data_IF_462789421909
#
_entry.id   IF_462789421909
#
_cell.length_a   1.000
_cell.length_b   1.000
_cell.length_c   1.000
_cell.angle_alpha   90.00
_cell.angle_beta   90.00
_cell.angle_gamma   90.00
#
_symmetry.space_group_name_H-M   'P 1'
#
loop_
_entity.id
_entity.type
_entity.pdbx_description
1 polymer ?
#
# COMPACT_ATOMS: atom_id res chain seq x y z
N UNK A 1 -8.20 12.67 18.05
CA UNK A 1 -6.64 11.49 18.47
C UNK A 1 -7.04 10.28 18.80
N UNK A 2 -6.58 9.80 17.69
CA UNK A 2 -6.84 8.68 17.11
C UNK A 2 -6.21 7.45 18.09
N UNK A 3 -7.18 6.58 18.73
CA UNK A 3 -6.67 5.75 19.60
C UNK A 3 -5.59 5.22 19.48
N UNK A 4 -4.44 4.85 20.02
CA UNK A 4 -2.88 4.54 20.08
C UNK A 4 -2.51 3.30 19.18
N UNK A 5 -3.83 2.22 19.46
CA UNK A 5 -3.83 0.86 18.70
C UNK A 5 -3.95 0.91 17.07
N UNK A 6 -4.91 1.94 17.03
CA UNK A 6 -5.59 2.54 15.24
C UNK A 6 -5.00 3.09 13.83
N UNK A 7 -3.80 3.96 15.29
CA UNK A 7 -2.46 4.38 14.50
C UNK A 7 -1.56 3.00 13.82
N UNK A 8 -1.45 3.59 12.29
CA UNK A 8 -0.79 2.26 10.78
C UNK A 8 0.36 1.68 11.86
N UNK A 9 1.41 2.16 12.33
CA UNK A 9 2.25 1.47 12.95
C UNK A 9 2.14 0.54 14.01
N UNK A 10 0.81 0.49 14.57
CA UNK A 10 0.51 -0.31 15.85
C UNK A 10 -0.37 -1.13 15.69
N UNK A 11 -1.17 -1.01 14.38
CA UNK A 11 -2.53 -1.82 14.55
C UNK A 11 -1.97 -3.13 13.20
N UNK A 12 -2.16 -4.27 14.26
CA UNK A 12 -2.15 -5.33 13.61
C UNK A 12 -3.17 -6.45 13.39
N UNK A 13 -4.09 -6.03 13.87
CA UNK A 13 -5.56 -6.16 14.08
C UNK A 13 -6.35 -5.35 12.73
N UNK A 14 -7.57 -5.85 12.09
CA UNK A 14 -8.55 -5.34 11.02
C UNK A 14 -9.05 -4.30 11.86
N UNK A 15 -9.52 -3.55 11.07
CA UNK A 15 -10.36 -2.14 11.71
C UNK A 15 -11.68 -2.97 12.55
N UNK A 16 -11.87 -2.14 13.37
CA UNK A 16 -12.90 -2.10 14.59
C UNK A 16 -14.27 -2.38 13.46
N UNK A 17 -15.63 -3.08 13.83
CA UNK A 17 -16.38 -3.38 13.31
C UNK A 17 -17.54 -2.19 13.60
N UNK A 18 -17.32 -1.03 14.64
CA UNK A 18 -17.99 -0.33 14.58
C UNK A 18 -17.76 1.04 13.54
N UNK A 19 -16.19 0.86 12.81
CA UNK A 19 -15.21 1.79 11.87
C UNK A 19 -15.70 1.32 10.43
N UNK A 20 -15.43 0.10 10.54
CA UNK A 20 -15.73 -0.92 9.08
C UNK A 20 -17.14 -1.39 9.01
N UNK A 21 -17.65 -0.55 9.08
CA UNK A 21 -19.40 -1.03 9.64
C UNK A 21 -19.67 -1.74 8.51
N UNK A 22 -19.43 -1.73 7.18
CA UNK A 22 -19.85 -2.26 5.97
C UNK A 22 -19.54 -3.70 5.97
N UNK A 23 -18.13 -3.83 6.44
CA UNK A 23 -17.83 -4.97 6.10
C UNK A 23 -18.51 -6.53 6.04
N UNK A 24 -19.16 -6.53 7.45
CA UNK A 24 -19.94 -7.70 7.60
C UNK A 24 -21.11 -7.62 6.64
N UNK A 25 -21.68 -6.67 6.12
CA UNK A 25 -23.08 -6.69 5.14
C UNK A 25 -22.39 -7.26 3.90
N UNK A 26 -21.33 -6.98 3.30
CA UNK A 26 -20.74 -7.20 1.91
C UNK A 26 -19.04 -7.98 2.38
N UNK A 27 -18.99 -9.50 2.54
CA UNK A 27 -18.33 -9.71 3.30
C UNK A 27 -17.37 -10.22 1.51
N UNK A 28 -15.86 -10.12 1.54
CA UNK A 28 -15.07 -10.06 0.58
C UNK A 28 -15.35 -11.07 -0.30
N UNK A 29 -15.86 -12.55 0.06
CA UNK A 29 -15.87 -13.93 -0.66
C UNK A 29 -17.19 -13.47 -1.73
N UNK A 30 -18.16 -12.02 -1.56
CA UNK A 30 -19.10 -12.45 -2.20
C UNK A 30 -18.64 -10.70 -2.89
N UNK A 31 -17.81 -10.61 -3.34
CA UNK A 31 -17.59 -8.76 -3.84
C UNK A 31 -17.69 -9.10 -5.68
N UNK A 32 -16.79 -10.73 -6.23
CA UNK A 32 -16.72 -10.81 -7.26
C UNK A 32 -18.43 -11.04 -8.22
N UNK A 33 -18.85 -11.42 -7.28
CA UNK A 33 -20.46 -11.96 -7.94
C UNK A 33 -20.92 -11.15 -7.78
N UNK A 34 -21.26 -9.64 -6.99
CA UNK A 34 -22.04 -8.65 -6.71
C UNK A 34 -22.38 -7.99 -7.92
N UNK A 35 -23.77 -7.51 -8.39
CA UNK A 35 -24.26 -6.92 -9.38
C UNK A 35 -23.55 -5.68 -9.24
N UNK A 36 -23.45 -4.63 -7.93
CA UNK A 36 -22.88 -3.68 -7.85
C UNK A 36 -21.20 -3.33 -8.05
N UNK A 37 -20.67 -4.76 -8.29
CA UNK A 37 -18.89 -4.58 -8.42
C UNK A 37 -18.85 -4.43 -9.50
N UNK A 38 -18.04 -3.17 -10.22
CA UNK A 38 -18.37 -2.64 -11.20
C UNK A 38 -16.55 -2.39 -11.49
N UNK A 39 -16.31 -1.55 -13.09
CA UNK A 39 -15.11 -1.69 -13.52
C UNK A 39 -14.02 -0.67 -12.69
N UNK A 40 -14.62 0.21 -11.99
CA UNK A 40 -13.92 1.04 -11.13
C UNK A 40 -13.41 0.20 -9.50
N UNK A 41 -14.26 -0.36 -8.96
CA UNK A 41 -14.08 -1.12 -8.18
C UNK A 41 -13.03 -2.48 -8.14
N UNK A 42 -13.07 -3.21 -9.57
CA UNK A 42 -11.93 -4.04 -10.19
C UNK A 42 -10.44 -3.23 -10.14
N UNK A 43 -10.51 -2.39 -10.97
CA UNK A 43 -9.21 -1.32 -11.42
C UNK A 43 -8.89 -1.07 -9.74
N UNK A 44 -9.59 -0.85 -8.95
CA UNK A 44 -9.00 -0.64 -7.44
C UNK A 44 -8.31 -1.88 -7.19
N UNK A 45 -8.97 -2.96 -7.32
CA UNK A 45 -8.32 -4.35 -6.67
C UNK A 45 -7.15 -4.67 -7.33
N UNK A 46 -7.32 -4.23 -8.53
CA UNK A 46 -5.97 -4.40 -9.45
C UNK A 46 -5.16 -3.65 -9.16
N UNK A 47 -5.64 -2.47 -9.22
CA UNK A 47 -3.84 -1.25 -8.58
C UNK A 47 -3.43 -2.43 -7.08
N UNK A 48 -4.10 -2.43 -6.09
CA UNK A 48 -3.86 -3.21 -4.71
C UNK A 48 -2.82 -4.24 -5.14
N UNK A 49 -3.20 -5.63 -5.94
CA UNK A 49 -2.61 -6.64 -6.13
C UNK A 49 -1.47 -6.20 -6.93
N UNK A 50 -1.46 -5.00 -7.72
CA UNK A 50 0.49 -4.93 -8.27
C UNK A 50 1.21 -4.29 -7.08
N UNK A 51 0.20 -3.50 -6.14
CA UNK A 51 1.76 -3.25 -5.33
C UNK A 51 1.84 -4.18 -4.02
N UNK A 52 1.37 -5.36 -4.34
CA UNK A 52 1.62 -6.44 -3.20
C UNK A 52 2.65 -7.77 -4.23
N UNK A 53 2.31 -7.65 -5.59
CA UNK A 53 3.06 -8.21 -6.49
C UNK A 53 4.92 -7.74 -6.25
N UNK A 54 4.68 -6.09 -7.23
CA UNK A 54 5.75 -5.30 -6.91
C UNK A 54 6.44 -5.58 -5.97
N UNK A 55 5.95 -5.32 -4.68
CA UNK A 55 6.74 -5.14 -3.51
C UNK A 55 7.04 -6.50 -2.98
N UNK A 56 6.14 -7.49 -3.12
CA UNK A 56 6.74 -8.89 -2.80
C UNK A 56 8.14 -9.11 -3.62
N UNK A 57 8.32 -9.03 -5.01
CA UNK A 57 9.29 -9.11 -5.73
C UNK A 57 10.22 -8.16 -5.50
N UNK A 58 10.11 -7.00 -5.35
CA UNK A 58 11.33 -6.57 -4.67
C UNK A 58 11.84 -6.99 -3.19
N UNK A 59 11.52 -7.44 -2.27
CA UNK A 59 11.79 -8.15 -1.11
C UNK A 59 12.49 -9.51 -1.31
N UNK A 60 12.31 -9.86 -2.21
CA UNK A 60 12.38 -11.43 -2.78
C UNK A 60 13.68 -11.21 -3.46
N UNK A 61 14.21 -10.72 -4.26
CA UNK A 61 14.80 -9.98 -4.59
C UNK A 61 15.66 -9.16 -4.02
N UNK A 62 15.55 -8.52 -3.23
CA UNK A 62 16.85 -8.48 -2.44
C UNK A 62 17.53 -9.32 -1.15
N UNK A 63 17.04 -9.71 -0.94
CA UNK A 63 16.70 -11.20 -0.02
C UNK A 63 18.12 -12.06 -0.84
N UNK A 64 17.60 -12.20 -2.13
CA UNK A 64 18.24 -13.30 -2.89
C UNK A 64 19.78 -12.68 -3.50
N UNK A 65 19.29 -11.42 -3.19
CA UNK A 65 21.07 -10.69 -3.48
C UNK A 65 21.74 -10.76 -2.26
N UNK A 66 21.05 -10.36 -1.05
CA UNK A 66 22.02 -10.49 0.26
C UNK A 66 22.56 -12.16 0.71
N UNK A 67 21.94 -13.02 -0.27
CA UNK A 67 22.68 -14.47 0.09
C UNK A 67 23.76 -14.62 -1.17
N UNK A 68 23.99 -13.50 -1.84
CA UNK A 68 24.97 -13.87 -3.06
C UNK A 68 24.40 -14.46 -4.23
N UNK A 69 23.17 -14.57 -4.18
CA UNK A 69 22.69 -15.56 -5.67
C UNK A 69 22.32 -14.36 -6.61
N UNK A 70 22.37 -13.23 -6.93
CA UNK A 70 22.92 -12.48 -7.71
C UNK A 70 23.95 -11.61 -8.08
N UNK A 71 24.49 -11.29 -9.06
CA UNK A 71 25.60 -10.70 -9.85
C UNK A 71 25.06 -8.84 -9.73
N UNK A 72 26.01 -7.89 -8.81
CA UNK A 72 25.60 -6.53 -9.09
C UNK A 72 24.88 -5.53 -9.97
N UNK A 73 25.27 -6.12 -11.30
CA UNK A 73 24.74 -5.67 -12.76
C UNK A 73 23.40 -6.02 -12.47
N UNK A 74 23.62 -7.11 -12.72
CA UNK A 74 21.82 -7.68 -12.87
C UNK A 74 21.10 -7.59 -11.66
N UNK A 75 21.48 -7.49 -10.47
CA UNK A 75 20.60 -7.02 -9.42
C UNK A 75 20.37 -5.55 -9.57
N UNK A 76 21.16 -4.74 -10.03
CA UNK A 76 20.71 -3.19 -10.78
C UNK A 76 20.01 -3.07 -11.50
N UNK A 77 19.83 -3.63 -12.73
CA UNK A 77 19.28 -3.63 -13.72
C UNK A 77 17.63 -4.33 -13.46
N UNK A 78 17.30 -5.28 -12.95
CA UNK A 78 16.17 -5.75 -12.14
C UNK A 78 15.93 -4.65 -11.23
N UNK A 79 16.64 -4.29 -10.02
CA UNK A 79 15.68 -3.74 -8.99
C UNK A 79 15.30 -2.38 -9.27
N UNK A 80 16.35 -1.82 -9.68
CA UNK A 80 16.54 0.16 -9.65
C UNK A 80 14.95 0.79 -10.53
N UNK A 81 14.47 -0.12 -11.79
CA UNK A 81 13.76 0.64 -12.64
C UNK A 81 12.05 -0.01 -11.69
N UNK A 82 12.41 -1.08 -11.12
CA UNK A 82 11.00 -1.70 -10.54
C UNK A 82 10.70 -0.94 -9.13
N UNK A 83 11.96 -0.36 -8.24
CA UNK A 83 11.91 0.60 -6.86
C UNK A 83 10.86 1.85 -7.82
N UNK A 84 11.85 2.46 -8.65
CA UNK A 84 11.17 3.71 -9.43
C UNK A 84 9.56 3.38 -9.42
N UNK A 85 9.03 2.59 -10.12
CA UNK A 85 7.97 2.11 -10.43
C UNK A 85 6.97 2.18 -9.70
N UNK A 86 7.45 1.24 -8.24
CA UNK A 86 6.72 1.04 -7.36
C UNK A 86 6.60 2.37 -6.49
N UNK A 87 7.52 3.48 -6.39
CA UNK A 87 7.37 4.18 -5.16
C UNK A 87 6.37 5.42 -6.10
N UNK A 88 6.89 5.41 -7.25
CA UNK A 88 6.11 6.28 -8.68
C UNK A 88 4.43 6.20 -8.32
N UNK A 89 4.26 5.01 -8.59
CA UNK A 89 2.59 4.77 -8.45
C UNK A 89 1.82 4.84 -7.27
N UNK A 90 2.40 4.03 -5.96
CA UNK A 90 2.08 4.42 -4.89
C UNK A 90 1.98 5.90 -4.48
N UNK A 91 3.34 6.77 -4.38
CA UNK A 91 2.41 7.91 -4.14
C UNK A 91 1.58 8.71 -5.03
N UNK A 92 1.36 8.51 -6.32
CA UNK A 92 0.35 8.49 -7.47
C UNK A 92 -0.70 7.93 -6.76
N UNK A 93 -1.06 6.68 -6.12
CA UNK A 93 -2.04 6.16 -6.17
C UNK A 93 -2.84 7.02 -4.66
N UNK A 94 -2.22 7.06 -4.03
CA UNK A 94 -2.43 7.94 -2.37
C UNK A 94 -2.74 9.00 -2.87
N UNK A 95 -2.12 9.59 -3.53
CA UNK A 95 -2.89 11.48 -3.63
C UNK A 95 -3.73 11.04 -4.42
N UNK A 96 -4.18 10.46 -5.37
CA UNK A 96 -5.42 10.50 -6.04
C UNK A 96 -6.77 10.09 -4.80
N UNK A 97 -6.62 9.16 -4.19
CA UNK A 97 -7.52 8.76 -2.71
C UNK A 97 -7.50 9.96 -2.05
N UNK A 98 -7.08 10.73 -1.36
CA UNK A 98 -6.74 11.92 -0.73
C UNK A 98 -7.66 13.08 -1.20
N UNK A 99 -7.39 13.11 -2.49
CA UNK A 99 -7.67 14.75 -2.83
C UNK A 99 -8.77 14.29 -3.85
N UNK A 100 -9.76 12.59 -3.84
CA UNK A 100 -10.58 12.82 -4.63
C UNK A 100 -11.67 11.69 -4.29
N UNK A 101 -11.04 10.54 -3.69
CA UNK A 101 -11.73 9.20 -3.52
C UNK A 101 -12.43 9.14 -2.16
N UNK A 102 -11.87 9.85 -0.69
CA UNK A 102 -11.68 9.61 0.25
C UNK A 102 -13.06 10.61 0.64
N UNK A 103 -12.58 11.78 0.05
CA UNK A 103 -13.70 13.24 0.36
C UNK A 103 -15.12 12.84 -0.03
N UNK A 104 -14.79 12.00 -1.40
CA UNK A 104 -16.28 11.69 -2.28
C UNK A 104 -16.74 10.10 -0.96
N UNK A 105 -15.79 9.66 -0.70
CA UNK A 105 -16.71 8.44 -0.01
C UNK A 105 -17.21 9.40 1.54
N UNK A 106 -16.29 9.79 1.77
CA UNK A 106 -17.07 10.71 3.06
C UNK A 106 -18.75 11.58 3.07
N UNK A 107 -18.55 12.14 1.98
CA UNK A 107 -19.55 12.95 1.41
C UNK A 107 -20.67 12.29 1.53
N UNK A 108 -20.97 10.67 1.24
CA UNK A 108 -22.16 10.05 0.88
C UNK A 108 -22.53 9.31 2.27
N UNK A 109 -21.97 9.02 3.08
CA UNK A 109 -22.13 8.43 4.64
C UNK A 109 -21.19 9.05 5.70
N UNK A 110 -21.87 9.55 6.54
CA UNK A 110 -21.35 10.16 7.88
C UNK A 110 -20.33 8.82 8.70
N UNK A 111 -20.59 8.13 8.86
CA UNK A 111 -20.61 6.77 9.16
C UNK A 111 -18.72 6.47 8.58
N UNK A 112 -18.33 6.69 7.92
CA UNK A 112 -17.49 6.41 7.08
C UNK A 112 -16.61 7.70 7.38
N UNK A 113 -16.65 9.51 7.73
CA UNK A 113 -15.94 9.75 8.01
C UNK A 113 -14.61 8.89 8.84
N UNK A 114 -14.63 7.98 9.80
CA UNK A 114 -13.59 8.16 11.01
C UNK A 114 -12.91 6.88 10.03
N UNK A 115 -13.63 5.81 9.59
CA UNK A 115 -12.48 4.77 8.75
C UNK A 115 -11.69 6.17 7.80
N UNK A 116 -11.95 6.35 6.82
CA UNK A 116 -11.43 7.62 5.91
C UNK A 116 -10.50 8.20 6.37
N UNK A 117 -10.77 8.96 7.40
CA UNK A 117 -9.82 9.94 8.34
C UNK A 117 -8.36 8.92 8.55
N UNK A 118 -9.34 7.99 8.80
CA UNK A 118 -7.87 7.01 9.59
C UNK A 118 -7.26 6.23 8.60
N UNK A 119 -7.52 6.35 6.64
CA UNK A 119 -6.55 5.87 6.03
C UNK A 119 -5.99 6.92 5.44
N UNK A 120 -6.40 8.15 5.62
CA UNK A 120 -6.18 9.40 5.06
C UNK A 120 -4.56 9.67 6.09
N UNK A 121 -4.70 9.52 7.48
CA UNK A 121 -3.92 9.40 8.62
C UNK A 121 -2.54 8.45 8.19
N UNK A 122 -3.24 7.15 7.28
CA UNK A 122 -2.09 5.95 7.30
C UNK A 122 -1.06 6.55 6.47
N UNK A 123 -1.38 7.01 5.20
CA UNK A 123 -0.62 7.53 4.16
C UNK A 123 0.20 8.43 4.31
N UNK A 124 0.12 9.18 5.31
CA UNK A 124 0.77 10.42 5.88
C UNK A 124 2.38 9.02 6.67
N UNK A 125 2.16 8.27 7.37
CA UNK A 125 3.28 7.34 8.04
C UNK A 125 3.72 6.50 6.66
N UNK A 126 2.92 5.93 5.78
CA UNK A 126 3.10 5.37 4.28
C UNK A 126 4.68 6.45 3.89
N UNK A 127 3.90 7.72 3.51
CA UNK A 127 4.85 8.85 2.75
C UNK A 127 6.06 9.06 3.13
N UNK A 128 6.24 9.03 4.82
CA UNK A 128 7.49 8.88 5.28
C UNK A 128 8.24 7.74 5.20
N UNK A 129 7.88 6.57 5.04
CA UNK A 129 8.22 5.49 4.78
C UNK A 129 8.92 5.41 3.58
N UNK A 130 7.80 5.65 2.57
CA UNK A 130 8.32 5.87 0.86
C UNK A 130 9.79 6.65 0.58
N UNK A 131 9.49 7.76 1.55
CA UNK A 131 10.98 8.69 1.28
C UNK A 131 12.13 7.81 1.32
N UNK A 132 12.05 7.20 3.35
CA UNK A 132 13.42 6.71 3.69
C UNK A 132 13.56 5.14 3.19
N UNK A 133 12.52 4.58 2.27
CA UNK A 133 12.98 3.61 1.04
C UNK A 133 13.46 4.08 0.24
N UNK A 134 13.17 5.51 -0.62
CA UNK A 134 13.69 5.77 -1.72
C UNK A 134 15.13 6.07 -1.32
N UNK A 135 15.50 6.70 -0.25
CA UNK A 135 17.03 7.38 -0.14
C UNK A 135 17.48 5.92 0.78
N UNK A 136 17.21 4.95 1.56
CA UNK A 136 17.63 3.51 1.52
C UNK A 136 17.61 2.93 0.00
N UNK A 137 17.27 2.57 -0.71
CA UNK A 137 17.11 2.06 -1.82
C UNK A 137 18.19 2.96 -2.63
N UNK A 138 18.55 3.86 -3.06
CA UNK A 138 19.36 5.12 -3.63
C UNK A 138 20.82 4.36 -2.96
N UNK A 139 21.17 4.59 -1.98
CA UNK A 139 22.02 4.80 -1.18
C UNK A 139 23.08 2.74 -1.70
N UNK A 140 21.88 1.79 -1.47
CA UNK A 140 21.77 0.70 -2.09
C UNK A 140 22.78 0.32 -3.35
N UNK A 141 21.78 1.06 -4.18
CA UNK A 141 22.46 1.30 -5.87
C UNK A 141 23.66 1.78 -6.02
N UNK A 142 23.69 2.95 -5.35
CA UNK A 142 25.40 3.21 -5.31
C UNK A 142 26.19 2.48 -4.63
N UNK A 143 26.13 1.66 -3.73
CA UNK A 143 26.64 0.61 -2.95
C UNK A 143 27.30 -0.77 -3.55
N UNK A 144 26.37 -0.98 -4.95
CA UNK A 144 26.75 -1.59 -5.75
C UNK A 144 28.04 -1.80 -6.25
N UNK A 145 28.58 -1.25 -7.08
CA UNK A 145 30.00 -0.86 -6.74
C UNK A 145 31.38 -1.22 -6.01
N UNK A 146 31.02 -0.73 -4.42
CA UNK A 146 31.46 -1.16 -3.53
C UNK A 146 31.67 -2.72 -3.07
N UNK A 147 32.97 -3.45 -2.76
CA UNK A 147 32.68 -5.01 -2.01
C UNK A 147 32.92 -4.91 -0.89
N UNK A 148 32.47 -6.31 -0.31
CA UNK A 148 32.51 -6.42 1.80
C UNK A 148 31.44 -5.30 1.83
N UNK A 149 31.93 -5.29 3.35
CA UNK A 149 30.71 -4.78 4.57
C UNK A 149 29.91 -3.36 3.98
N UNK A 150 30.67 -2.36 3.33
CA UNK A 150 29.88 -1.69 2.57
C UNK A 150 28.51 -1.73 2.10
N UNK A 151 28.61 -2.69 0.73
CA UNK A 151 27.82 -3.04 0.03
C UNK A 151 26.68 -3.52 1.15
N UNK A 152 26.91 -4.77 2.00
CA UNK A 152 26.45 -5.20 3.06
C UNK A 152 25.67 -4.60 3.78
N UNK A 153 25.94 -3.59 4.47
CA UNK A 153 25.39 -2.53 5.23
C UNK A 153 24.00 -1.71 4.28
N UNK A 154 24.20 -1.37 3.21
CA UNK A 154 23.38 -0.63 2.66
C UNK A 154 22.16 -1.69 1.96
N UNK A 155 22.55 -2.96 1.81
CA UNK A 155 21.37 -4.01 0.84
C UNK A 155 20.93 -4.17 2.81
N UNK A 156 21.02 -4.37 3.89
CA UNK A 156 20.57 -4.63 5.13
C UNK A 156 19.63 -3.64 5.30
N UNK A 157 19.86 -1.89 5.10
CA UNK A 157 19.32 -0.63 5.14
C UNK A 157 18.24 -0.69 4.59
N UNK A 158 18.15 -0.89 3.62
CA UNK A 158 17.37 -1.13 2.16
C UNK A 158 16.37 -1.95 2.67
N UNK A 159 16.46 -3.34 2.69
CA UNK A 159 15.65 -4.58 3.19
C UNK A 159 15.09 -4.39 4.67
N UNK A 160 15.36 -3.68 5.82
CA UNK A 160 14.93 -2.97 6.91
C UNK A 160 13.84 -1.93 6.51
N UNK A 161 14.33 -1.05 5.50
CA UNK A 161 13.01 0.06 4.92
C UNK A 161 11.58 -0.30 4.24
N UNK A 162 12.43 -1.45 3.40
CA UNK A 162 11.08 -2.23 2.20
C UNK A 162 10.56 -3.23 3.46
N UNK A 163 10.78 -3.72 4.50
CA UNK A 163 10.09 -5.10 5.16
C UNK A 163 8.85 -3.85 6.05
N UNK A 164 9.51 -2.82 6.60
CA UNK A 164 8.60 -2.20 7.57
C UNK A 164 7.85 -1.30 6.31
N UNK A 165 7.91 -0.81 4.99
CA UNK A 165 7.28 -0.16 4.39
C UNK A 165 6.10 -1.47 3.40
N UNK A 166 6.27 -2.21 3.52
CA UNK A 166 5.98 -4.00 3.15
C UNK A 166 4.21 -4.27 4.48
N UNK A 167 5.26 -3.86 5.51
CA UNK A 167 4.32 -4.77 6.54
C UNK A 167 3.01 -3.58 6.87
N UNK A 168 3.66 -1.85 6.42
CA UNK A 168 2.24 -1.39 6.91
C UNK A 168 1.33 -1.26 5.53
N UNK A 169 1.84 -1.17 4.49
CA UNK A 169 1.23 -0.83 2.78
C UNK A 169 0.00 -2.30 3.39
N UNK A 170 0.69 -3.64 3.49
CA UNK A 170 -0.12 -4.66 3.18
C UNK A 170 -1.28 -4.33 4.46
N UNK A 171 -1.11 -3.72 5.66
CA UNK A 171 -2.18 -3.26 6.50
C UNK A 171 -3.08 -2.45 5.74
N UNK A 172 -2.77 -1.20 5.77
CA UNK A 172 -3.36 -0.29 4.79
C UNK A 172 -4.80 -0.97 3.80
N UNK A 173 -3.90 -1.27 3.02
CA UNK A 173 -4.70 -2.14 1.69
C UNK A 173 -5.44 -3.17 2.38
N UNK A 174 -5.59 -3.69 3.10
CA UNK A 174 -6.57 -4.50 3.54
C UNK A 174 -7.67 -3.99 4.41
N UNK A 175 -7.14 -2.94 5.50
CA UNK A 175 -8.21 -1.83 5.90
C UNK A 175 -8.84 -1.40 5.01
N UNK A 176 -8.47 -0.35 4.05
CA UNK A 176 -9.03 0.21 2.84
C UNK A 176 -9.79 -0.14 2.31
N UNK A 177 -9.57 -1.82 1.64
CA UNK A 177 -10.72 -2.77 0.67
C UNK A 177 -11.67 -3.20 1.69
N UNK A 178 -11.42 -3.24 3.27
CA UNK A 178 -12.76 -3.71 3.96
C UNK A 178 -13.96 -2.28 3.90
N UNK A 179 -13.31 -1.09 3.50
CA UNK A 179 -13.95 0.28 3.29
C UNK A 179 -14.43 0.32 2.17
N UNK A 180 -13.42 0.71 1.18
CA UNK A 180 -13.18 1.35 -0.43
C UNK A 180 -14.94 0.34 -0.71
N UNK A 181 -14.40 -0.76 -1.12
CA UNK A 181 -15.46 -2.05 -1.35
C UNK A 181 -16.85 -2.27 -1.23
N UNK A 182 -17.33 -2.01 -0.02
CA UNK A 182 -18.33 -2.40 0.63
C UNK A 182 -18.85 -1.23 0.62
N UNK A 183 -18.13 -0.01 0.47
CA UNK A 183 -19.04 1.36 0.10
C UNK A 183 -19.26 1.44 -1.19
N UNK A 184 -18.47 1.07 -2.43
CA UNK A 184 -18.83 1.31 -4.00
C UNK A 184 -20.26 0.04 -3.77
N UNK A 185 -20.10 -0.82 -3.16
CA UNK A 185 -21.10 -2.25 -3.36
C UNK A 185 -22.64 -1.16 -2.92
N UNK A 186 -23.10 -0.88 -1.67
CA UNK A 186 -23.59 0.10 -1.11
C UNK A 186 -24.25 0.54 -1.63
N UNK A 187 -23.25 2.03 -2.52
CA UNK A 187 -23.84 3.32 -3.03
C UNK A 187 -24.07 3.46 -4.68
N UNK A 188 -23.36 2.03 -4.90
CA UNK A 188 -23.16 1.58 -6.38
C UNK A 188 -21.63 2.61 -7.22
N UNK A 189 -21.10 1.95 -8.27
CA UNK A 189 -20.23 3.27 -8.99
C UNK A 189 -20.72 4.38 -9.63
N UNK A 190 -22.18 3.77 -10.14
CA UNK A 190 -23.13 5.14 -11.03
C UNK A 190 -23.26 5.78 -10.39
N UNK A 191 -23.49 5.76 -9.06
CA UNK A 191 -24.09 6.90 -7.82
C UNK A 191 -23.26 7.83 -7.45
N UNK A 192 -21.81 7.08 -7.05
CA UNK A 192 -20.36 7.56 -6.53
C UNK A 192 -19.51 8.76 -8.04
N UNK A 193 -19.76 8.01 -9.25
CA UNK A 193 -18.53 8.47 -10.14
C UNK A 193 -19.08 9.13 -11.33
N UNK A 194 -20.41 9.32 -11.38
CA UNK A 194 -21.22 9.56 -12.65
C UNK A 194 -20.97 11.24 -12.19
N UNK A 195 -20.07 12.08 -11.86
CA UNK A 195 -20.29 13.29 -11.91
C UNK A 195 -19.68 14.12 -12.97
#
# INVERSE_FOLDING_TARGET
MSTPHLILPNRTAPLPADIAYLREKYPRETWDAHRNFGDTARFWMQMHDMFRELGGMLKTATHHFREGGMAPEEFHRFFAPRLRYFLGHLEGHHGIEDAQYFPLFRSYDKRLIVGFDLLEEDHEYIHEQLILSAQTGQAFIAALAEEGDARRFAADAYAESADRLLDWLLRHLADEEDLVMPTIIEHTETALFSR
#
